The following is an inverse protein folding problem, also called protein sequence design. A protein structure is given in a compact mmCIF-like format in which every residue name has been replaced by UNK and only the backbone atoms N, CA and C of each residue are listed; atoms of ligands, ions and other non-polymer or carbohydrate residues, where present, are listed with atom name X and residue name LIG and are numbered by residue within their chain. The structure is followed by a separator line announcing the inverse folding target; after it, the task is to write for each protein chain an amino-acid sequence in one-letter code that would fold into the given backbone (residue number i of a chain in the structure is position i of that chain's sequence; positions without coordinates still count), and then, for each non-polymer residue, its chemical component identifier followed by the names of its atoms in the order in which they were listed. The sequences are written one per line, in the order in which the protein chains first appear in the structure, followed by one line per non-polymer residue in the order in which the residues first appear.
data_IF_927370872273
#
_entry.id   IF_927370872273
#
_cell.length_a   1.000
_cell.length_b   1.000
_cell.length_c   1.000
_cell.angle_alpha   90.00
_cell.angle_beta   90.00
_cell.angle_gamma   90.00
#
_symmetry.space_group_name_H-M   'P 1'
#
loop_
_entity.id
_entity.type
_entity.pdbx_description
1 polymer ?
#
# COMPACT_ATOMS: atom_id res chain seq x y z
N UNK A 1 -59.13 -4.95 -26.16
CA UNK A 1 -58.10 -3.55 -26.70
C UNK A 1 -56.88 -3.38 -26.33
N UNK A 2 -55.94 -3.00 -26.87
CA UNK A 2 -54.85 -3.13 -27.21
C UNK A 2 -54.25 -2.51 -25.72
N UNK A 3 -53.10 -3.43 -25.72
CA UNK A 3 -52.00 -3.52 -24.13
C UNK A 3 -50.69 -3.07 -24.78
N UNK A 4 -50.30 -1.60 -24.67
CA UNK A 4 -49.65 -0.66 -25.19
C UNK A 4 -48.96 0.35 -24.27
N UNK A 5 -48.18 -0.06 -23.68
CA UNK A 5 -47.21 0.47 -23.09
C UNK A 5 -46.07 -0.41 -22.52
N UNK A 6 -45.24 -1.10 -23.06
CA UNK A 6 -44.18 -1.64 -22.60
C UNK A 6 -43.01 -1.73 -23.45
N UNK A 7 -42.67 -1.01 -24.55
CA UNK A 7 -41.96 -1.41 -25.83
C UNK A 7 -40.93 0.10 -25.74
N UNK A 8 -40.37 0.19 -24.82
CA UNK A 8 -40.00 1.89 -25.10
C UNK A 8 -38.43 1.73 -24.75
N UNK A 9 -37.84 0.45 -24.53
CA UNK A 9 -36.42 0.54 -24.67
C UNK A 9 -35.67 -0.77 -24.26
N UNK A 10 -35.59 -1.34 -25.72
CA UNK A 10 -35.02 -2.79 -26.09
C UNK A 10 -34.09 -3.11 -26.17
N UNK A 11 -33.71 -3.98 -25.29
CA UNK A 11 -32.25 -4.84 -25.24
C UNK A 11 -31.41 -4.89 -26.41
N UNK A 12 -30.58 -3.82 -26.74
CA UNK A 12 -29.67 -3.72 -27.75
C UNK A 12 -28.49 -4.44 -27.98
N UNK A 13 -27.92 -5.08 -26.37
CA UNK A 13 -26.49 -6.06 -26.73
C UNK A 13 -27.03 -7.05 -25.25
N UNK A 14 -26.64 -7.83 -25.29
CA UNK A 14 -26.65 -8.52 -23.85
C UNK A 14 -25.39 -9.39 -24.05
N UNK A 15 -24.23 -8.80 -23.02
CA UNK A 15 -23.26 -8.95 -22.60
C UNK A 15 -22.64 -10.09 -21.11
N UNK A 16 -22.24 -11.17 -21.45
CA UNK A 16 -21.68 -12.24 -20.47
C UNK A 16 -20.93 -11.84 -19.82
N UNK A 17 -21.00 -11.29 -18.46
CA UNK A 17 -20.61 -10.99 -17.09
C UNK A 17 -19.83 -12.52 -16.57
N UNK A 18 -18.31 -12.52 -16.36
CA UNK A 18 -17.77 -13.38 -15.73
C UNK A 18 -16.56 -13.09 -14.34
N UNK A 19 -16.38 -13.88 -13.42
CA UNK A 19 -15.90 -13.60 -12.35
C UNK A 19 -14.44 -14.49 -12.06
N UNK A 20 -13.91 -13.92 -12.66
CA UNK A 20 -12.27 -14.65 -12.75
C UNK A 20 -11.34 -14.40 -11.33
N UNK A 21 -11.36 -15.84 -10.79
CA UNK A 21 -10.87 -15.60 -8.99
C UNK A 21 -9.46 -15.66 -9.59
N UNK A 22 -8.36 -16.16 -10.46
CA UNK A 22 -7.08 -16.75 -10.33
C UNK A 22 -6.40 -15.60 -9.60
N UNK A 23 -6.78 -14.08 -9.81
CA UNK A 23 -6.09 -13.43 -9.60
C UNK A 23 -6.04 -12.99 -8.05
N UNK A 24 -7.48 -13.51 -7.67
CA UNK A 24 -7.99 -12.82 -6.24
C UNK A 24 -7.70 -12.96 -4.97
N UNK A 25 -6.98 -11.83 -4.71
CA UNK A 25 -6.50 -11.55 -3.35
C UNK A 25 -5.01 -10.69 -3.50
N UNK A 26 -4.58 -10.77 -5.07
CA UNK A 26 -3.16 -10.61 -5.67
C UNK A 26 -2.97 -9.20 -6.63
N UNK A 27 -4.17 -8.66 -7.11
CA UNK A 27 -4.36 -7.48 -7.79
C UNK A 27 -4.43 -6.31 -6.75
N UNK A 28 -3.41 -5.28 -6.63
CA UNK A 28 -3.45 -4.33 -6.59
C UNK A 28 -3.56 -3.08 -7.37
N UNK A 29 -4.07 -1.90 -7.63
CA UNK A 29 -4.41 -0.60 -7.97
C UNK A 29 -3.44 0.54 -7.34
N UNK A 30 -2.12 0.71 -8.21
CA UNK A 30 -1.04 1.59 -8.22
C UNK A 30 -1.44 3.02 -8.58
N UNK A 31 -1.92 3.69 -7.45
CA UNK A 31 -2.16 5.39 -7.87
C UNK A 31 -1.03 6.30 -7.85
N UNK A 32 -0.76 7.04 -8.77
CA UNK A 32 0.41 8.12 -8.61
C UNK A 32 -0.19 9.15 -8.86
N UNK A 33 -0.81 9.90 -7.77
CA UNK A 33 -1.33 11.76 -7.35
C UNK A 33 -0.79 13.02 -7.84
N UNK A 34 0.37 12.66 -8.22
CA UNK A 34 1.24 13.55 -8.35
C UNK A 34 2.05 13.39 -9.35
N UNK A 35 1.23 12.66 -10.44
CA UNK A 35 1.80 12.49 -11.80
C UNK A 35 0.38 12.87 -13.15
N UNK A 36 0.63 14.21 -13.41
CA UNK A 36 -0.48 13.61 -14.55
C UNK A 36 -0.91 12.68 -15.88
N UNK A 37 -1.93 12.61 -15.83
CA UNK A 37 -1.91 11.36 -17.40
C UNK A 37 -1.59 11.68 -18.54
N UNK A 38 -0.66 12.71 -18.67
CA UNK A 38 -0.26 13.08 -20.09
C UNK A 38 1.47 12.59 -19.43
N UNK A 39 1.96 12.59 -18.68
CA UNK A 39 3.18 12.58 -17.94
C UNK A 39 3.34 10.95 -16.91
N UNK A 40 2.97 10.26 -17.65
CA UNK A 40 3.56 8.84 -16.65
C UNK A 40 4.96 9.14 -16.50
N UNK A 41 5.71 7.50 -15.71
CA UNK A 41 7.00 7.64 -15.61
C UNK A 41 7.37 7.59 -16.30
N UNK A 42 8.42 7.90 -17.22
CA UNK A 42 9.50 7.79 -18.01
C UNK A 42 9.75 6.71 -18.47
N UNK A 43 10.52 5.68 -17.23
CA UNK A 43 11.35 4.43 -17.24
C UNK A 43 10.64 3.27 -16.54
N UNK A 44 10.74 2.00 -16.39
CA UNK A 44 10.24 1.39 -15.44
C UNK A 44 10.62 1.27 -14.13
N UNK A 45 10.59 0.97 -12.74
CA UNK A 45 11.28 0.92 -11.19
C UNK A 45 12.33 -0.05 -11.96
N UNK A 46 13.55 0.44 -11.12
CA UNK A 46 14.39 -0.70 -11.13
C UNK A 46 14.45 -1.77 -10.03
N UNK A 47 13.96 -1.62 -9.04
CA UNK A 47 13.56 -2.19 -7.33
C UNK A 47 11.85 -2.08 -7.04
N UNK A 48 11.22 -3.11 -6.75
CA UNK A 48 10.11 -3.19 -5.99
C UNK A 48 10.34 -3.91 -4.92
N UNK A 49 9.73 -3.22 -3.74
CA UNK A 49 9.53 -3.93 -2.39
C UNK A 49 8.23 -4.08 -1.77
N UNK A 50 8.05 -5.27 -1.25
CA UNK A 50 6.47 -5.16 -0.63
C UNK A 50 6.06 -5.52 0.76
N UNK A 51 5.87 -5.28 1.58
CA UNK A 51 5.14 -5.22 2.96
C UNK A 51 3.76 -6.31 2.94
N UNK A 52 3.81 -7.55 3.53
CA UNK A 52 2.31 -8.24 2.97
C UNK A 52 1.88 -7.92 4.12
N UNK A 53 1.66 -7.57 5.00
CA UNK A 53 0.79 -7.43 6.33
C UNK A 53 0.26 -6.13 6.58
N UNK A 54 1.37 -5.23 6.23
CA UNK A 54 1.39 -3.03 6.03
C UNK A 54 0.61 -2.72 4.58
N UNK A 55 0.37 -4.27 3.95
CA UNK A 55 0.18 -3.52 2.15
C UNK A 55 0.96 -2.16 1.79
N UNK A 56 2.23 -2.46 1.84
CA UNK A 56 3.40 -1.55 1.77
C UNK A 56 4.10 -1.45 0.44
N UNK A 57 3.89 -0.91 -0.26
CA UNK A 57 5.03 -1.01 -1.68
C UNK A 57 5.70 0.12 -2.16
N UNK A 58 7.27 -0.13 -2.46
CA UNK A 58 8.41 0.57 -2.75
C UNK A 58 8.97 0.66 -3.85
N UNK A 59 8.62 1.50 -4.89
CA UNK A 59 9.53 1.02 -6.13
C UNK A 59 10.16 2.55 -6.30
N UNK A 60 11.60 2.04 -6.69
CA UNK A 60 12.72 2.63 -6.89
C UNK A 60 12.63 2.95 -8.77
N UNK A 61 13.05 4.30 -8.65
CA UNK A 61 13.02 4.71 -10.20
C UNK A 61 14.15 5.42 -10.55
N UNK A 62 14.60 4.94 -11.71
CA UNK A 62 16.22 5.13 -11.33
C UNK A 62 15.76 7.26 -12.05
N UNK A 63 16.99 8.09 -11.75
CA UNK A 63 16.96 9.23 -11.64
C UNK A 63 17.38 9.79 -13.10
N UNK A 64 16.68 10.62 -13.82
CA UNK A 64 17.52 10.79 -15.20
C UNK A 64 18.45 12.43 -14.31
N UNK A 65 19.66 11.95 -14.93
CA UNK A 65 20.85 13.06 -15.16
C UNK A 65 21.02 13.88 -16.24
N UNK A 66 20.85 13.78 -17.16
CA UNK A 66 20.45 13.81 -18.45
C UNK A 66 20.39 15.40 -18.49
N UNK A 67 19.17 15.30 -18.36
CA UNK A 67 18.47 16.34 -18.54
C UNK A 67 17.65 17.34 -17.26
N UNK A 68 17.81 18.96 -17.08
CA UNK A 68 17.29 19.36 -16.11
C UNK A 68 17.46 18.85 -14.60
N UNK A 69 19.01 18.38 -14.62
CA UNK A 69 19.77 17.98 -13.07
C UNK A 69 20.87 19.05 -12.97
N UNK A 70 20.66 19.50 -11.78
CA UNK A 70 22.15 20.21 -11.27
C UNK A 70 22.92 19.27 -10.83
N UNK A 71 24.22 19.22 -11.77
CA UNK A 71 25.74 18.38 -11.19
C UNK A 71 26.23 18.93 -10.26
N UNK A 72 26.05 20.88 -10.02
CA UNK A 72 26.81 21.66 -9.53
C UNK A 72 26.42 21.71 -7.85
N UNK A 73 25.97 20.93 -8.00
CA UNK A 73 25.29 21.02 -6.17
C UNK A 73 25.32 19.95 -5.61
N UNK A 74 26.09 20.11 -4.15
CA UNK A 74 27.24 19.30 -3.38
C UNK A 74 25.70 18.48 -2.37
N UNK A 75 24.90 18.89 -2.93
CA UNK A 75 23.86 18.06 -1.88
C UNK A 75 23.83 16.33 -2.34
N UNK A 76 24.23 15.46 -1.53
CA UNK A 76 24.26 13.74 -1.63
C UNK A 76 22.75 13.31 -2.38
N UNK A 77 22.16 13.65 -3.27
CA UNK A 77 21.04 13.03 -4.26
C UNK A 77 20.87 11.47 -4.16
N UNK A 78 20.63 10.80 -3.99
CA UNK A 78 20.43 9.49 -3.87
C UNK A 78 20.34 9.08 -5.37
N UNK A 79 20.87 8.07 -6.64
CA UNK A 79 20.74 8.18 -7.62
C UNK A 79 19.21 7.12 -8.35
N UNK A 80 18.52 7.28 -6.79
CA UNK A 80 17.19 6.66 -7.08
C UNK A 80 16.03 7.55 -6.79
N UNK A 81 14.95 7.74 -7.48
CA UNK A 81 13.77 8.10 -6.87
C UNK A 81 12.80 7.06 -6.28
N UNK A 82 12.46 6.86 -4.76
CA UNK A 82 11.93 6.34 -4.16
C UNK A 82 10.82 6.65 -4.25
N UNK A 83 9.65 5.84 -4.84
CA UNK A 83 8.15 6.22 -3.91
C UNK A 83 7.69 5.08 -3.14
N UNK A 84 6.59 5.57 -1.80
CA UNK A 84 6.23 4.60 -1.05
C UNK A 84 4.93 4.71 -1.38
N UNK A 85 4.06 3.58 -1.53
CA UNK A 85 2.92 3.96 -0.94
C UNK A 85 2.31 4.07 0.28
N UNK A 86 0.79 4.49 0.06
CA UNK A 86 0.19 4.81 1.13
C UNK A 86 -1.00 3.54 1.14
N UNK A 87 -1.98 3.22 1.86
CA UNK A 87 -3.14 2.19 1.63
C UNK A 87 -4.65 2.98 1.23
N UNK A 88 -5.09 3.36 0.64
CA UNK A 88 -6.00 3.92 0.50
C UNK A 88 -7.76 3.38 1.27
N UNK A 89 -8.05 3.68 1.94
CA UNK A 89 -9.00 2.61 2.68
C UNK A 89 -10.61 2.77 1.10
N UNK A 90 -10.82 1.60 1.12
CA UNK A 90 -11.61 1.22 0.20
C UNK A 90 -12.98 1.85 0.50
N UNK A 91 -14.09 2.93 -0.51
CA UNK A 91 -15.24 3.43 -0.10
C UNK A 91 -15.91 2.02 -0.34
N UNK A 92 -15.92 1.53 -1.56
CA UNK A 92 -16.59 0.33 -1.76
C UNK A 92 -15.98 -0.95 -2.22
N UNK A 93 -16.75 -1.87 -3.19
CA UNK A 93 -16.03 -2.81 -3.66
C UNK A 93 -15.51 -2.64 -5.11
N UNK A 94 -13.97 -2.60 -5.14
CA UNK A 94 -13.86 -2.83 -6.59
C UNK A 94 -13.15 -3.58 -7.22
N UNK A 95 -13.22 -3.79 -8.70
CA UNK A 95 -12.91 -5.08 -9.37
C UNK A 95 -12.35 -4.15 -10.77
N UNK A 96 -11.46 -5.22 -11.54
CA UNK A 96 -10.87 -4.47 -12.80
C UNK A 96 -11.84 -5.62 -13.68
N UNK A 97 -12.04 -5.06 -14.66
CA UNK A 97 -12.84 -5.74 -15.44
C UNK A 97 -11.91 -5.28 -17.01
N UNK A 98 -11.89 -6.56 -17.54
CA UNK A 98 -11.34 -6.66 -19.10
C UNK A 98 -12.52 -7.09 -20.33
N UNK A 99 -12.68 -6.55 -21.22
CA UNK A 99 -12.92 -6.60 -22.58
C UNK A 99 -13.02 -7.72 -23.41
N UNK A 100 -13.30 -8.73 -23.70
CA UNK A 100 -12.55 -9.56 -24.70
C UNK A 100 -13.52 -10.25 -25.89
N UNK A 101 -13.40 -10.26 -26.75
CA UNK A 101 -14.36 -11.23 -27.52
C UNK A 101 -16.06 -10.92 -27.24
N UNK A 102 -16.44 -9.59 -26.16
CA UNK A 102 -17.99 -9.19 -26.21
C UNK A 102 -18.35 -10.08 -25.02
N UNK A 103 -17.51 -10.18 -24.09
CA UNK A 103 -17.67 -10.63 -22.95
C UNK A 103 -16.69 -9.98 -21.97
N UNK A 104 -17.18 -9.46 -20.65
CA UNK A 104 -17.22 -8.97 -19.72
C UNK A 104 -16.22 -9.88 -18.53
N UNK A 105 -14.95 -9.76 -18.16
CA UNK A 105 -13.96 -10.87 -17.10
C UNK A 105 -13.89 -9.49 -15.98
N UNK A 106 -14.16 -10.20 -14.90
CA UNK A 106 -14.23 -8.92 -13.64
C UNK A 106 -13.28 -9.90 -12.90
N UNK A 107 -12.19 -9.07 -11.91
CA UNK A 107 -11.46 -9.50 -10.99
C UNK A 107 -11.77 -8.44 -9.71
N UNK A 108 -11.98 -9.16 -8.54
CA UNK A 108 -11.43 -8.11 -7.50
C UNK A 108 -10.64 -7.62 -7.76
N UNK A 109 -10.77 -6.82 -6.94
CA UNK A 109 -9.12 -5.63 -6.41
C UNK A 109 -9.01 -5.62 -4.70
N UNK A 110 -8.25 -5.95 -4.19
CA UNK A 110 -7.54 -6.45 -2.82
C UNK A 110 -7.35 -4.82 -2.40
N UNK A 111 -6.59 -4.45 -2.87
CA UNK A 111 -5.91 -3.16 -2.70
C UNK A 111 -5.62 -1.79 -3.47
N UNK A 112 -5.83 -0.42 -2.82
CA UNK A 112 -5.85 0.49 -3.86
C UNK A 112 -4.40 1.32 -3.14
N UNK A 113 -3.87 1.98 -3.74
CA UNK A 113 -2.24 2.32 -3.07
C UNK A 113 -2.10 3.48 -3.90
N UNK A 114 -1.49 4.13 -2.98
CA UNK A 114 -1.37 5.67 -3.30
C UNK A 114 -0.06 5.90 -3.42
N UNK A 115 0.94 6.18 -4.29
CA UNK A 115 2.78 6.32 -4.57
C UNK A 115 2.80 7.63 -4.44
N UNK A 116 3.55 8.31 -3.50
CA UNK A 116 4.39 9.34 -2.42
C UNK A 116 5.93 9.06 -2.84
N UNK A 117 6.84 10.16 -3.34
CA UNK A 117 8.06 10.33 -3.34
C UNK A 117 8.21 10.38 -1.76
N UNK A 118 9.54 9.95 -1.12
CA UNK A 118 9.84 9.92 -0.13
C UNK A 118 11.20 10.64 0.01
N UNK A 119 11.43 11.35 0.81
CA UNK A 119 13.07 11.98 0.92
C UNK A 119 13.47 11.73 2.49
N UNK A 120 13.52 10.45 2.69
CA UNK A 120 13.82 9.57 3.73
C UNK A 120 15.76 9.49 4.28
N UNK A 121 16.51 10.43 2.49
CA UNK A 121 17.67 10.61 2.48
C UNK A 121 17.86 11.77 3.66
N UNK A 122 16.84 12.62 3.37
CA UNK A 122 17.29 14.06 4.40
C UNK A 122 17.23 13.92 5.61
N UNK A 123 16.51 12.12 5.93
CA UNK A 123 15.94 12.53 8.07
C UNK A 123 17.46 11.78 8.21
N UNK A 124 18.53 10.81 7.54
CA UNK A 124 19.45 10.62 7.94
C UNK A 124 20.64 11.55 7.63
N UNK A 125 20.83 12.38 6.67
CA UNK A 125 22.44 13.70 7.02
C UNK A 125 21.83 14.42 7.96
N UNK A 126 20.69 14.56 8.61
CA UNK A 126 20.57 15.39 10.04
C UNK A 126 20.32 14.74 11.15
N UNK A 127 20.67 12.97 11.06
CA UNK A 127 21.28 12.05 11.72
C UNK A 127 22.79 12.60 12.13
N UNK A 128 23.68 12.57 11.16
CA UNK A 128 24.96 12.54 11.11
C UNK A 128 25.61 14.17 11.74
N UNK A 129 25.05 14.56 12.14
CA UNK A 129 25.14 16.37 12.11
C UNK A 129 24.94 16.19 13.62
N UNK A 130 24.06 15.89 14.32
CA UNK A 130 23.37 15.84 15.63
C UNK A 130 24.76 14.58 16.54
N UNK A 131 25.41 13.56 15.67
CA UNK A 131 26.05 12.77 16.32
C UNK A 131 27.35 13.49 16.22
N UNK A 132 27.48 14.60 15.93
CA UNK A 132 29.03 15.61 15.77
C UNK A 132 28.74 16.79 17.00
N UNK A 133 27.44 17.21 17.04
CA UNK A 133 27.64 18.08 18.07
C UNK A 133 27.34 17.63 19.48
N UNK A 134 27.19 16.31 19.56
CA UNK A 134 27.75 15.29 20.61
C UNK A 134 29.15 15.11 21.03
N UNK A 135 29.64 15.19 20.38
CA UNK A 135 31.24 14.82 20.31
C UNK A 135 32.05 16.30 20.97
N UNK A 136 31.39 17.12 22.18
CA UNK A 136 32.16 17.78 22.70
C UNK A 136 32.77 16.74 24.03
N UNK A 137 34.31 16.31 24.24
CA UNK A 137 34.49 16.01 25.21
C UNK A 137 34.13 16.70 26.82
N UNK A 138 33.23 16.14 27.61
CA UNK A 138 33.49 16.91 28.86
C UNK A 138 35.27 16.70 29.68
N UNK A 139 35.38 17.67 30.24
CA UNK A 139 36.98 17.45 30.18
C UNK A 139 37.14 16.30 31.32
N UNK A 140 37.86 15.53 30.95
CA UNK A 140 38.12 14.42 31.46
C UNK A 140 39.33 15.10 32.69
N UNK A 141 38.49 14.67 34.44
CA UNK A 141 39.40 14.88 35.47
C UNK A 141 39.74 13.22 35.50
N UNK A 142 41.20 12.78 35.53
CA UNK A 142 41.48 11.89 35.73
C UNK A 142 42.07 11.88 36.94
N UNK A 143 41.62 10.39 37.78
CA UNK A 143 42.11 9.61 38.86
C UNK A 143 41.66 8.33 38.99
N UNK A 144 42.38 7.26 38.46
CA UNK A 144 42.56 6.01 39.19
C UNK A 144 41.52 4.90 39.93
N UNK A 145 42.27 3.45 39.50
CA UNK A 145 41.77 2.56 40.19
C UNK A 145 40.75 1.74 39.48
N UNK A 146 40.86 0.03 39.22
CA UNK A 146 39.73 -0.39 38.84
C UNK A 146 39.05 -1.05 40.08
N UNK A 147 37.82 -1.64 40.23
CA UNK A 147 37.31 -3.05 40.50
C UNK A 147 35.30 -3.05 40.29
N UNK A 148 35.26 -3.95 40.24
CA UNK A 148 34.00 -4.49 40.03
C UNK A 148 32.99 -4.55 38.68
N UNK A 149 32.89 -5.72 37.92
CA UNK A 149 31.49 -5.83 37.66
C UNK A 149 30.54 -5.86 38.60
N UNK A 150 29.50 -5.41 38.66
CA UNK A 150 28.45 -5.28 39.09
C UNK A 150 27.21 -5.03 38.07
N UNK A 151 26.67 -5.71 37.87
CA UNK A 151 25.42 -5.91 36.63
C UNK A 151 24.60 -5.29 37.50
N UNK A 152 24.05 -4.19 37.58
CA UNK A 152 22.81 -3.32 38.07
C UNK A 152 21.59 -3.90 37.77
N UNK A 153 20.79 -5.02 37.82
CA UNK A 153 19.16 -4.90 37.52
C UNK A 153 19.11 -4.60 38.16
N UNK A 154 18.68 -3.36 37.15
CA UNK A 154 17.56 -2.04 37.47
C UNK A 154 16.22 -2.92 37.44
N UNK A 155 15.69 -3.30 38.76
CA UNK A 155 14.41 -3.75 38.33
C UNK A 155 13.12 -2.93 38.56
N UNK A 156 12.89 -2.15 37.26
CA UNK A 156 11.88 -1.73 36.53
C UNK A 156 10.39 -2.20 37.15
N UNK A 157 9.94 -1.90 38.85
CA UNK A 157 8.65 -2.92 38.68
C UNK A 157 7.60 -2.00 37.88
N UNK A 158 7.24 -2.87 36.67
CA UNK A 158 6.23 -2.65 35.81
C UNK A 158 5.22 -2.13 36.76
N UNK A 159 4.85 -0.96 36.86
CA UNK A 159 3.51 -0.58 36.97
C UNK A 159 2.52 -1.29 35.92
N UNK A 160 1.72 -2.59 36.73
CA UNK A 160 0.31 -3.12 35.83
C UNK A 160 -0.25 -1.78 35.39
N UNK A 161 0.22 -1.89 34.06
CA UNK A 161 -0.63 -0.64 33.21
C UNK A 161 -2.13 -0.87 32.48
N UNK A 162 -2.93 0.28 33.25
CA UNK A 162 -4.37 -0.45 33.11
C UNK A 162 -4.68 -0.45 31.51
N UNK A 163 -5.73 -1.29 31.58
CA UNK A 163 -5.45 -1.82 30.10
C UNK A 163 -6.06 -0.67 28.98
N UNK A 164 -6.53 0.22 29.21
CA UNK A 164 -7.05 1.53 28.82
C UNK A 164 -5.46 2.65 28.16
N UNK A 165 -4.79 2.26 29.31
CA UNK A 165 -3.46 3.17 28.73
C UNK A 165 -2.61 2.11 27.85
N UNK A 166 -2.75 0.78 27.82
CA UNK A 166 -2.35 -0.21 26.76
C UNK A 166 -2.75 -0.22 25.77
N UNK A 167 -4.20 0.03 25.38
CA UNK A 167 -5.41 0.77 24.25
C UNK A 167 -4.37 1.62 23.57
N UNK A 168 -4.52 2.73 24.69
CA UNK A 168 -3.94 4.41 23.86
C UNK A 168 -2.76 4.29 23.56
N UNK A 169 -1.82 3.34 24.28
CA UNK A 169 -0.45 3.39 23.41
C UNK A 169 -0.10 2.32 22.60
N UNK A 170 -0.57 1.41 22.01
CA UNK A 170 -0.94 0.50 20.65
C UNK A 170 -1.29 1.42 19.66
N UNK A 171 -2.77 2.30 20.47
CA UNK A 171 -3.25 3.08 19.32
C UNK A 171 -2.25 4.51 18.89
N UNK A 172 -1.05 4.39 19.50
CA UNK A 172 -0.51 5.55 19.30
C UNK A 172 0.30 5.58 17.84
N UNK A 173 0.76 6.59 17.21
CA UNK A 173 1.55 6.67 15.78
C UNK A 173 2.56 6.51 16.04
N UNK A 174 3.54 6.50 17.38
CA UNK A 174 5.12 5.71 17.48
C UNK A 174 4.90 4.04 17.38
N UNK A 175 3.93 3.48 18.36
CA UNK A 175 3.83 2.11 18.38
C UNK A 175 3.03 1.53 16.84
N UNK A 176 2.31 2.29 15.71
CA UNK A 176 2.16 1.97 14.72
C UNK A 176 3.16 1.84 13.61
N UNK A 177 4.06 3.15 13.54
CA UNK A 177 4.99 3.34 13.21
C UNK A 177 6.19 2.22 13.34
N UNK A 178 6.54 1.96 14.35
CA UNK A 178 7.17 0.59 14.95
C UNK A 178 7.06 -0.57 14.39
N UNK A 179 5.32 -0.90 14.93
CA UNK A 179 5.17 -2.18 13.67
C UNK A 179 5.52 -2.36 12.57
N UNK A 180 5.15 -1.55 12.20
CA UNK A 180 5.58 -0.94 10.36
C UNK A 180 6.86 -0.79 10.09
N UNK A 181 7.34 -0.63 10.80
CA UNK A 181 9.40 -0.83 10.45
C UNK A 181 9.79 -2.10 11.02
N UNK A 182 9.13 -2.80 11.83
CA UNK A 182 9.15 -3.97 12.29
C UNK A 182 9.58 -4.87 11.25
N UNK A 183 8.57 -4.83 10.70
CA UNK A 183 8.26 -5.96 9.00
C UNK A 183 9.24 -5.69 8.28
N UNK A 184 9.68 -6.99 7.87
CA UNK A 184 11.16 -6.53 7.12
C UNK A 184 10.08 -6.61 5.30
N UNK A 185 11.19 -5.71 4.71
CA UNK A 185 11.00 -5.74 3.03
C UNK A 185 11.04 -7.26 2.55
N UNK A 186 9.95 -7.64 1.56
CA UNK A 186 9.81 -8.32 0.48
C UNK A 186 10.14 -8.09 -0.43
N UNK A 187 11.72 -8.40 -1.58
CA UNK A 187 11.80 -8.10 -2.88
C UNK A 187 10.90 -8.74 -4.07
N UNK A 188 10.77 -7.69 -4.69
CA UNK A 188 9.55 -8.32 -6.04
C UNK A 188 10.42 -8.08 -7.19
N UNK A 189 9.77 -8.91 -8.02
CA UNK A 189 10.95 -9.00 -9.64
C UNK A 189 9.60 -8.33 -10.36
N UNK A 190 9.96 -7.67 -11.47
CA UNK A 190 9.57 -6.66 -11.79
C UNK A 190 9.36 -7.05 -13.38
N UNK A 191 8.38 -8.04 -13.68
CA UNK A 191 8.26 -8.61 -15.11
C UNK A 191 7.88 -7.49 -16.32
N UNK A 192 8.67 -7.45 -17.41
CA UNK A 192 8.47 -6.61 -18.71
C UNK A 192 7.42 -7.46 -19.26
N UNK A 193 7.03 -8.69 -19.57
CA UNK A 193 6.64 -9.18 -20.32
C UNK A 193 5.57 -9.50 -19.81
N UNK A 194 3.94 -8.46 -20.07
CA UNK A 194 2.60 -8.27 -19.69
C UNK A 194 1.89 -9.68 -20.17
N UNK A 195 1.77 -10.50 -20.96
CA UNK A 195 0.89 -11.57 -22.00
C UNK A 195 0.50 -12.46 -20.75
N UNK A 196 2.06 -13.45 -20.09
CA UNK A 196 1.22 -14.31 -19.93
C UNK A 196 0.11 -13.81 -18.10
N UNK A 197 0.23 -13.30 -17.33
CA UNK A 197 -0.17 -12.76 -15.91
C UNK A 197 -1.75 -11.88 -16.93
N UNK A 198 -1.48 -11.46 -17.79
CA UNK A 198 -2.67 -10.57 -18.75
C UNK A 198 -3.88 -11.82 -18.48
N UNK A 199 -3.31 -13.06 -19.13
CA UNK A 199 -3.89 -14.03 -19.62
C UNK A 199 -4.99 -14.62 -18.54
N UNK A 200 -4.25 -14.47 -17.33
CA UNK A 200 -4.78 -14.86 -15.83
C UNK A 200 -6.02 -14.38 -15.54
N UNK A 201 -6.16 -13.06 -15.57
CA UNK A 201 -7.72 -12.04 -15.88
C UNK A 201 -8.36 -12.76 -16.33
N UNK A 202 -8.53 -13.74 -17.41
CA UNK A 202 -9.44 -14.53 -18.35
C UNK A 202 -9.90 -15.75 -17.34
N UNK A 203 -11.07 -15.84 -17.18
CA UNK A 203 -11.47 -17.12 -16.60
C UNK A 203 -12.35 -18.08 -17.71
N UNK A 204 -12.01 -18.97 -18.50
CA UNK A 204 -12.47 -20.08 -19.17
C UNK A 204 -13.64 -20.95 -18.53
N UNK A 205 -13.95 -20.59 -17.39
CA UNK A 205 -14.88 -21.15 -16.15
C UNK A 205 -16.10 -20.35 -16.58
N UNK A 206 -17.27 -21.21 -17.20
CA UNK A 206 -18.86 -20.75 -17.11
C UNK A 206 -19.21 -21.36 -16.18
N UNK A 207 -19.10 -21.24 -14.66
CA UNK A 207 -19.94 -21.74 -13.56
C UNK A 207 -20.77 -20.52 -13.31
N UNK A 208 -21.98 -20.80 -13.74
CA UNK A 208 -23.07 -19.94 -13.20
C UNK A 208 -23.22 -19.49 -11.74
N UNK A 209 -23.22 -18.42 -11.43
CA UNK A 209 -23.14 -17.32 -9.99
C UNK A 209 -24.24 -17.79 -9.68
N UNK A 210 -25.02 -19.01 -8.99
CA UNK A 210 -26.07 -19.12 -7.97
C UNK A 210 -26.66 -17.36 -6.50
N UNK A 211 -27.47 -16.84 -7.05
CA UNK A 211 -28.01 -16.02 -6.19
C UNK A 211 -29.25 -16.89 -5.44
N UNK A 212 -28.79 -17.27 -3.94
CA UNK A 212 -29.38 -18.06 -3.43
C UNK A 212 -30.83 -16.75 -2.48
N UNK A 213 -29.92 -15.60 -2.59
CA UNK A 213 -31.03 -14.44 -1.84
C UNK A 213 -32.41 -13.97 -2.46
N UNK A 214 -33.36 -13.87 -1.93
CA UNK A 214 -34.89 -13.22 -2.27
C UNK A 214 -34.52 -11.74 -2.73
N UNK A 215 -35.23 -10.91 -3.93
CA UNK A 215 -34.97 -9.98 -4.24
C UNK A 215 -35.37 -8.84 -2.53
N UNK A 216 -36.42 -9.36 -1.73
CA UNK A 216 -36.80 -8.95 -0.59
C UNK A 216 -35.73 -8.54 0.43
N UNK A 217 -35.10 -10.21 0.69
CA UNK A 217 -34.04 -10.36 1.69
C UNK A 217 -32.67 -9.42 0.96
N UNK A 218 -32.26 -9.45 -0.68
CA UNK A 218 -31.39 -8.45 -1.07
C UNK A 218 -31.49 -6.80 -0.59
N UNK A 219 -32.83 -6.70 -0.66
CA UNK A 219 -33.06 -5.09 -0.92
C UNK A 219 -32.92 -5.07 1.30
N UNK A 220 -32.95 -5.64 1.68
CA UNK A 220 -33.15 -5.92 3.28
C UNK A 220 -31.43 -5.59 3.67
N UNK A 221 -30.68 -6.63 3.43
CA UNK A 221 -29.15 -6.80 3.09
C UNK A 221 -28.80 -5.09 2.87
N UNK A 222 -28.60 -4.90 1.66
CA UNK A 222 -28.28 -3.42 1.34
C UNK A 222 -28.70 -2.09 2.06
N UNK A 223 -30.46 -2.50 2.73
CA UNK A 223 -30.70 -1.16 3.74
C UNK A 223 -29.60 -1.35 4.64
N UNK A 224 -28.82 -0.10 4.83
CA UNK A 224 -27.87 -0.04 5.94
C UNK A 224 -28.64 -0.39 7.65
N UNK A 225 -27.73 -1.00 8.55
CA UNK A 225 -27.99 -0.94 10.30
C UNK A 225 -28.67 0.52 10.02
N UNK A 226 -29.53 0.75 10.40
CA UNK A 226 -30.09 1.73 11.25
C UNK A 226 -29.72 1.68 12.36
N UNK A 227 -28.56 2.83 12.49
CA UNK A 227 -27.61 2.44 14.14
C UNK A 227 -28.78 2.33 15.23
N UNK A 228 -28.50 0.85 15.55
CA UNK A 228 -29.70 0.51 16.73
C UNK A 228 -29.13 1.15 18.17
N UNK A 229 -29.31 2.90 18.60
CA UNK A 229 -28.86 3.88 19.22
C UNK A 229 -29.98 3.49 21.02
#
# INVERSE_FOLDING_TARGET
MTDTAAVDDPVVREIPVHLADILRGNIHVVQFPLRPVYRPMTSKPVQAKYKPSNSMLSLDYPLHTEDHYNNDDDMDIPPRLTLQSSVVAPVSNYAVGVFRDGQLHLTPVTSVLQMRPTMSHLDDDDGDDDHDMQAHPAPSSSNVVAAAAAEEVQVQVVKRQSERALAAMQNSYAYKRSVVQSEKWTDLSINANEDDEFEQLFSDVETPVVFDVTPQAYLHALSYRQDDN
#
